data_IF_982087228623
#
_entry.id   IF_982087228623
#
_cell.length_a   1.000
_cell.length_b   1.000
_cell.length_c   1.000
_cell.angle_alpha   90.00
_cell.angle_beta   90.00
_cell.angle_gamma   90.00
#
_symmetry.space_group_name_H-M   'P 1'
#
loop_
_entity.id
_entity.type
_entity.pdbx_description
1 polymer ?
#
# COMPACT_ATOMS: atom_id res chain seq x y z
N UNK A 1 14.09 -37.57 -31.82
CA UNK A 1 12.78 -36.87 -31.96
C UNK A 1 12.21 -36.65 -30.89
N UNK A 2 12.59 -35.42 -29.98
CA UNK A 2 11.57 -35.02 -28.99
C UNK A 2 10.20 -34.93 -28.74
N UNK A 3 9.09 -35.98 -28.54
CA UNK A 3 7.83 -35.67 -28.66
C UNK A 3 7.71 -34.26 -27.68
N UNK A 4 6.82 -32.78 -28.37
CA UNK A 4 6.53 -31.80 -27.52
C UNK A 4 5.18 -32.26 -27.17
N UNK A 5 5.20 -32.46 -24.96
CA UNK A 5 3.68 -32.56 -24.74
C UNK A 5 3.10 -30.96 -24.54
N UNK A 6 2.19 -31.32 -25.44
CA UNK A 6 0.94 -29.97 -25.66
C UNK A 6 0.87 -29.82 -23.99
N UNK A 7 1.42 -28.51 -23.76
CA UNK A 7 0.90 -28.05 -22.12
C UNK A 7 -0.54 -28.10 -21.69
N UNK A 8 -1.29 -29.03 -21.43
CA UNK A 8 -2.62 -28.86 -21.26
C UNK A 8 -3.57 -27.48 -21.16
N UNK A 9 -4.02 -27.12 -21.67
CA UNK A 9 -5.06 -26.05 -21.36
C UNK A 9 -6.06 -26.23 -19.90
N UNK A 10 -5.22 -25.52 -18.94
CA UNK A 10 -5.74 -25.36 -17.47
C UNK A 10 -6.85 -24.02 -17.13
N UNK A 11 -7.76 -24.27 -17.09
CA UNK A 11 -8.91 -23.21 -17.14
C UNK A 11 -8.51 -22.76 -15.88
N UNK A 12 -7.62 -23.16 -14.30
CA UNK A 12 -7.60 -21.82 -13.48
C UNK A 12 -6.77 -20.95 -13.84
N UNK A 13 -5.69 -21.93 -14.78
CA UNK A 13 -4.31 -20.78 -15.21
C UNK A 13 -5.05 -19.75 -16.30
N UNK A 14 -5.71 -20.05 -17.18
CA UNK A 14 -6.29 -18.76 -18.18
C UNK A 14 -7.27 -18.48 -17.10
N UNK A 15 -7.73 -18.61 -16.11
CA UNK A 15 -9.16 -17.84 -15.39
C UNK A 15 -8.06 -16.75 -14.42
N UNK A 16 -6.67 -17.50 -14.27
CA UNK A 16 -5.61 -16.22 -13.40
C UNK A 16 -5.16 -15.50 -14.87
N UNK A 17 -5.07 -16.07 -15.61
CA UNK A 17 -4.43 -15.06 -16.88
C UNK A 17 -5.14 -14.06 -17.28
N UNK A 18 -6.25 -14.36 -17.26
CA UNK A 18 -7.73 -13.49 -17.64
C UNK A 18 -7.32 -12.50 -16.74
N UNK A 19 -7.35 -12.71 -15.61
CA UNK A 19 -7.23 -11.79 -14.35
C UNK A 19 -6.47 -10.70 -14.55
N UNK A 20 -5.10 -11.57 -14.68
CA UNK A 20 -3.96 -10.51 -14.61
C UNK A 20 -3.59 -9.64 -15.68
N UNK A 21 -4.33 -9.65 -16.73
CA UNK A 21 -4.48 -8.99 -18.18
C UNK A 21 -5.64 -7.80 -17.97
N UNK A 22 -6.41 -8.54 -17.70
CA UNK A 22 -7.73 -7.46 -17.06
C UNK A 22 -7.36 -6.32 -15.98
N UNK A 23 -6.41 -6.99 -14.99
CA UNK A 23 -5.82 -5.99 -13.89
C UNK A 23 -4.65 -5.18 -14.55
N UNK A 24 -3.57 -6.03 -15.60
CA UNK A 24 -2.71 -4.53 -16.29
C UNK A 24 -4.13 -4.07 -17.19
N UNK A 25 -4.71 -4.31 -18.27
CA UNK A 25 -5.61 -3.08 -18.95
C UNK A 25 -5.89 -2.47 -18.50
N UNK A 26 -6.80 -2.49 -17.05
CA UNK A 26 -7.33 -1.69 -16.25
C UNK A 26 -6.46 -0.74 -15.61
N UNK A 27 -5.40 -1.48 -15.02
CA UNK A 27 -4.46 -0.04 -14.57
C UNK A 27 -3.39 0.64 -15.89
N UNK A 28 -3.86 0.26 -17.14
CA UNK A 28 -3.67 1.32 -18.27
C UNK A 28 -4.63 2.23 -18.71
N UNK A 29 -5.78 1.95 -18.29
CA UNK A 29 -7.37 2.39 -18.70
C UNK A 29 -6.89 3.98 -18.19
N UNK A 30 -7.13 4.77 -18.85
CA UNK A 30 -7.10 6.48 -18.11
C UNK A 30 -8.39 6.84 -17.59
N UNK A 31 -9.43 5.87 -17.22
CA UNK A 31 -10.61 6.40 -16.65
C UNK A 31 -10.47 6.58 -15.26
N UNK A 32 -11.29 7.60 -14.94
CA UNK A 32 -11.09 8.24 -13.88
C UNK A 32 -12.38 7.18 -12.65
N UNK A 33 -12.07 6.01 -11.76
CA UNK A 33 -13.09 5.05 -11.85
C UNK A 33 -14.10 6.19 -10.59
N UNK A 34 -15.21 6.02 -10.57
CA UNK A 34 -16.31 6.32 -9.38
C UNK A 34 -16.02 5.78 -8.01
N UNK A 35 -15.35 3.99 -8.31
CA UNK A 35 -15.38 3.42 -7.04
C UNK A 35 -14.09 2.85 -7.14
N UNK A 36 -13.10 2.54 -6.17
CA UNK A 36 -11.69 1.90 -5.85
C UNK A 36 -12.21 0.88 -5.61
N UNK A 37 -11.56 -0.09 -5.91
CA UNK A 37 -11.13 -1.62 -5.20
C UNK A 37 -10.33 -1.64 -4.71
N UNK A 38 -10.37 -3.03 -3.49
CA UNK A 38 -9.23 -3.17 -2.97
C UNK A 38 -7.71 -3.54 -3.72
N UNK A 39 -6.81 -3.11 -3.34
CA UNK A 39 -5.74 -3.32 -4.31
C UNK A 39 -5.20 -1.44 -5.15
N UNK A 40 -6.31 -1.17 -5.54
CA UNK A 40 -5.58 -0.01 -6.22
C UNK A 40 -5.01 0.97 -5.81
N UNK A 41 -3.86 1.70 -6.52
CA UNK A 41 -3.22 2.60 -5.63
C UNK A 41 -3.75 3.75 -6.27
N UNK A 42 -3.98 5.00 -5.54
CA UNK A 42 -4.60 5.62 -6.22
C UNK A 42 -3.98 7.17 -4.52
N UNK A 43 -4.41 8.41 -5.18
CA UNK A 43 -3.98 9.53 -4.36
C UNK A 43 -4.70 9.54 -3.36
N UNK A 44 -4.38 9.81 -2.23
CA UNK A 44 -5.44 10.61 -1.05
C UNK A 44 -4.70 11.79 -0.76
N UNK A 45 -4.91 12.24 0.41
CA UNK A 45 -4.83 13.39 1.11
C UNK A 45 -4.61 12.60 2.85
N UNK A 46 -3.03 12.60 2.98
CA UNK A 46 -3.03 11.83 4.35
C UNK A 46 -1.83 11.75 4.44
N UNK A 47 -1.24 11.37 6.28
CA UNK A 47 0.03 11.32 6.47
C UNK A 47 0.09 10.32 7.80
N UNK A 48 1.42 10.35 7.31
CA UNK A 48 1.80 8.44 8.07
C UNK A 48 2.14 8.87 10.10
N UNK A 49 1.97 10.00 10.29
CA UNK A 49 2.51 10.51 11.48
C UNK A 49 0.85 10.79 12.18
N UNK A 50 -0.07 11.38 11.56
CA UNK A 50 -1.45 11.26 11.65
C UNK A 50 -2.15 9.69 11.47
N UNK A 51 -2.06 8.77 11.02
CA UNK A 51 -1.93 7.86 10.95
C UNK A 51 -1.85 6.84 12.11
N UNK A 52 -0.51 7.13 12.51
CA UNK A 52 0.55 6.42 13.67
C UNK A 52 -0.37 6.77 14.86
N UNK A 53 -0.47 8.38 15.69
CA UNK A 53 -0.53 8.84 16.46
C UNK A 53 -2.78 8.41 16.66
N UNK A 54 -3.19 8.42 15.54
CA UNK A 54 -4.48 7.72 15.63
C UNK A 54 -4.74 6.59 16.08
N UNK A 55 -3.53 5.76 15.65
CA UNK A 55 -3.53 4.09 16.10
C UNK A 55 -3.64 4.22 17.39
N UNK A 56 -1.98 4.45 18.23
CA UNK A 56 -1.85 4.85 19.44
C UNK A 56 -2.86 4.73 20.42
N UNK A 57 -4.16 5.69 20.16
CA UNK A 57 -4.94 6.27 20.23
C UNK A 57 -6.30 5.50 21.09
N UNK A 58 -6.33 4.65 19.64
CA UNK A 58 -7.32 3.56 19.54
C UNK A 58 -7.48 2.68 20.21
N UNK A 59 -5.95 2.32 20.18
CA UNK A 59 -5.13 1.26 21.27
C UNK A 59 -5.50 1.37 22.95
N UNK A 60 -5.96 2.87 23.27
CA UNK A 60 -5.93 2.97 24.62
C UNK A 60 -5.06 4.08 24.87
N UNK A 61 -4.19 4.02 24.30
CA UNK A 61 -2.51 4.74 24.80
C UNK A 61 -2.31 6.01 24.61
N UNK A 62 -2.25 6.56 25.63
CA UNK A 62 -2.49 8.20 25.63
C UNK A 62 -1.65 9.28 25.12
N UNK A 63 -1.75 9.89 24.22
CA UNK A 63 -0.13 10.99 23.66
C UNK A 63 0.35 11.81 24.88
N UNK A 64 1.46 12.17 24.81
CA UNK A 64 2.36 12.75 25.91
C UNK A 64 2.19 14.29 24.81
N UNK A 65 1.99 15.00 25.64
CA UNK A 65 2.29 16.66 25.05
C UNK A 65 3.13 17.12 24.23
N UNK A 66 4.07 16.47 23.98
CA UNK A 66 4.66 16.90 22.79
C UNK A 66 3.76 16.33 21.68
N UNK A 67 3.59 15.24 21.34
CA UNK A 67 2.58 14.46 20.52
C UNK A 67 1.30 14.82 19.94
N UNK A 68 0.59 15.53 21.28
CA UNK A 68 -0.69 16.44 21.08
C UNK A 68 -0.31 17.46 20.12
N UNK A 69 0.43 18.46 20.86
CA UNK A 69 0.84 19.12 19.75
C UNK A 69 1.24 18.69 18.64
N UNK A 70 2.13 17.84 18.19
CA UNK A 70 2.40 17.49 16.70
C UNK A 70 1.13 17.05 16.00
N UNK A 71 -0.01 15.96 16.41
CA UNK A 71 -0.63 15.79 16.02
C UNK A 71 -1.79 16.89 15.45
N UNK A 72 -2.13 18.23 16.69
CA UNK A 72 -2.67 19.57 16.15
C UNK A 72 -2.40 20.33 15.32
N UNK A 73 -0.75 20.17 15.03
CA UNK A 73 0.26 21.41 14.00
C UNK A 73 -0.17 20.55 12.76
N UNK A 74 -0.57 19.22 12.47
CA UNK A 74 -0.89 18.46 11.40
C UNK A 74 -2.31 19.41 10.31
N UNK A 75 -2.15 20.78 10.09
CA UNK A 75 -3.77 20.81 9.77
C UNK A 75 -3.83 21.20 8.50
N UNK A 76 -2.85 20.39 7.34
CA UNK A 76 -3.45 20.33 5.79
C UNK A 76 -2.50 18.58 5.84
N UNK A 77 -2.89 17.76 5.59
CA UNK A 77 -1.83 16.28 5.17
C UNK A 77 -1.18 16.57 3.81
N UNK A 78 -0.05 16.03 3.39
CA UNK A 78 0.02 15.73 1.84
C UNK A 78 -0.58 15.18 1.59
N UNK A 79 -0.40 15.28 0.32
CA UNK A 79 -1.10 14.50 -0.91
C UNK A 79 -0.08 13.04 -1.20
N UNK A 80 -0.61 12.16 -1.16
CA UNK A 80 -0.09 10.95 -0.99
C UNK A 80 -0.18 9.73 -2.12
N UNK A 81 0.12 8.92 -2.45
CA UNK A 81 -0.03 7.80 -3.15
C UNK A 81 -0.42 6.79 -1.94
N UNK A 82 -1.71 6.23 -1.97
CA UNK A 82 -2.30 5.17 -1.19
C UNK A 82 -2.83 3.45 -1.89
N UNK A 83 -2.42 2.35 -0.99
CA UNK A 83 -3.20 1.40 -1.34
C UNK A 83 -4.60 1.23 -0.51
N UNK A 84 -5.60 1.22 -1.43
CA UNK A 84 -6.96 1.17 -0.90
C UNK A 84 -7.35 -0.32 -0.37
N UNK A 85 -7.56 -0.30 0.54
CA UNK A 85 -8.21 -1.55 1.37
C UNK A 85 -9.40 -2.11 1.30
N UNK A 86 -9.75 -1.09 1.28
CA UNK A 86 -11.47 -1.26 1.09
C UNK A 86 -12.48 -0.14 1.48
N UNK A 87 -13.54 0.25 0.84
CA UNK A 87 -14.48 0.88 1.51
C UNK A 87 -15.11 0.92 2.21
N UNK A 88 -15.66 2.02 2.78
CA UNK A 88 -15.86 2.51 4.33
C UNK A 88 -17.36 2.97 4.10
N UNK A 89 -17.17 3.91 3.35
CA UNK A 89 -18.52 5.23 2.72
C UNK A 89 -18.18 5.45 1.36
N UNK A 90 -19.25 6.31 0.90
CA UNK A 90 -19.29 6.95 -0.38
C UNK A 90 -17.84 8.09 -0.32
N UNK A 91 -16.93 7.55 -1.32
CA UNK A 91 -15.46 8.13 -0.97
C UNK A 91 -14.11 7.82 -0.27
N UNK A 92 -14.70 7.15 0.91
CA UNK A 92 -14.02 7.29 2.13
C UNK A 92 -13.69 5.86 2.10
N UNK A 93 -12.60 5.90 1.79
CA UNK A 93 -11.73 4.22 2.13
C UNK A 93 -10.65 4.24 3.07
N UNK A 94 -10.63 2.72 3.93
CA UNK A 94 -9.76 2.37 4.52
C UNK A 94 -8.33 2.27 3.84
N UNK A 95 -7.49 2.77 3.53
CA UNK A 95 -5.83 2.49 2.95
C UNK A 95 -4.68 2.18 3.68
N UNK A 96 -4.19 2.04 3.12
CA UNK A 96 -2.26 1.81 3.38
C UNK A 96 -1.92 2.97 2.64
N UNK A 97 -0.72 4.08 3.98
CA UNK A 97 0.11 5.23 2.90
C UNK A 97 1.10 4.92 2.18
N UNK A 98 1.62 5.34 0.94
CA UNK A 98 2.81 5.01 0.34
C UNK A 98 3.87 6.24 1.08
N UNK A 99 5.18 6.04 0.69
CA UNK A 99 5.84 7.16 1.45
C UNK A 99 7.71 6.34 0.96
N UNK A 100 8.54 7.38 1.10
CA UNK A 100 10.09 7.40 0.54
C UNK A 100 11.07 6.86 1.72
N UNK A 101 10.55 7.85 3.25
CA UNK A 101 10.84 8.58 3.95
C UNK A 101 12.31 8.95 4.04
N UNK A 102 12.12 10.35 2.83
CA UNK A 102 13.55 10.94 2.48
C UNK A 102 14.08 9.77 1.40
N UNK A 103 13.88 9.28 0.67
CA UNK A 103 14.70 8.08 -0.37
C UNK A 103 15.69 7.19 0.41
N UNK A 104 15.34 6.74 2.04
CA UNK A 104 16.14 6.03 2.74
C UNK A 104 16.47 5.04 1.84
N UNK A 105 18.32 5.28 2.05
CA UNK A 105 18.94 4.08 1.38
C UNK A 105 19.42 2.56 2.23
N UNK A 106 19.15 2.52 3.05
CA UNK A 106 19.25 1.53 4.30
C UNK A 106 18.06 1.47 5.48
N UNK A 107 18.22 0.43 6.29
CA UNK A 107 17.46 0.15 7.14
C UNK A 107 17.69 1.02 8.36
N UNK A 108 18.78 1.52 8.66
CA UNK A 108 18.87 2.21 9.79
C UNK A 108 19.18 3.68 9.68
N UNK A 109 18.94 4.24 8.48
CA UNK A 109 18.29 5.26 8.03
C UNK A 109 16.90 5.55 8.34
N UNK A 110 15.92 4.88 8.70
CA UNK A 110 14.68 4.60 9.30
C UNK A 110 14.68 4.64 11.01
N UNK A 111 13.54 5.46 10.92
CA UNK A 111 13.05 5.68 12.46
C UNK A 111 12.20 4.41 12.97
N UNK A 112 12.17 4.29 14.22
CA UNK A 112 11.88 3.11 14.61
C UNK A 112 10.15 2.71 14.25
N UNK A 113 9.13 3.90 14.08
CA UNK A 113 8.08 3.21 13.55
C UNK A 113 8.14 3.54 11.85
N UNK A 114 9.12 3.33 11.07
CA UNK A 114 9.19 3.04 9.88
C UNK A 114 9.99 1.50 9.36
N UNK A 115 10.70 1.47 10.24
CA UNK A 115 11.46 -0.27 10.54
C UNK A 115 10.26 -0.96 11.05
N UNK A 116 9.45 -0.49 12.37
CA UNK A 116 8.35 -1.35 12.67
C UNK A 116 7.03 -1.68 11.85
N UNK A 117 6.57 -0.96 10.90
CA UNK A 117 5.23 -0.60 10.35
C UNK A 117 5.83 -0.53 9.27
N UNK A 118 6.81 -0.82 8.42
CA UNK A 118 6.99 -0.84 6.61
C UNK A 118 7.00 -1.79 6.11
N UNK A 119 6.60 -1.71 4.98
CA UNK A 119 6.69 -3.02 3.60
C UNK A 119 7.73 -2.45 2.95
N UNK A 120 9.03 -2.72 2.24
CA UNK A 120 9.38 -2.26 0.50
C UNK A 120 8.08 -2.47 -0.40
N UNK A 121 8.25 -1.67 -1.20
CA UNK A 121 7.36 -1.51 -2.33
C UNK A 121 8.28 -2.33 -3.44
N UNK A 122 7.36 -3.09 -4.63
CA UNK A 122 8.02 -3.26 -5.99
C UNK A 122 9.60 -3.36 -5.76
N UNK A 123 10.02 -3.05 -6.42
CA UNK A 123 11.80 -3.27 -6.43
C UNK A 123 12.50 -2.55 -5.08
N UNK A 124 12.21 -2.04 -4.50
CA UNK A 124 13.19 -1.73 -3.71
C UNK A 124 13.30 -2.61 -2.68
N UNK A 125 15.13 -1.82 -2.66
CA UNK A 125 15.84 -2.60 -2.12
C UNK A 125 15.76 -2.61 -0.80
N UNK A 126 15.18 -3.91 -0.31
CA UNK A 126 15.70 -3.66 1.19
C UNK A 126 16.35 -4.72 2.02
N UNK A 127 17.26 -4.46 3.09
CA UNK A 127 18.01 -5.47 3.48
C UNK A 127 17.54 -6.69 4.65
N UNK A 128 16.41 -6.48 4.95
CA UNK A 128 15.33 -7.20 5.45
C UNK A 128 14.93 -8.13 4.88
N UNK A 129 14.52 -9.27 5.41
CA UNK A 129 13.52 -10.76 5.16
C UNK A 129 12.45 -10.17 4.45
N UNK A 130 12.28 -8.99 4.82
CA UNK A 130 10.57 -9.17 4.03
C UNK A 130 10.66 -8.80 2.72
N UNK A 131 9.95 -9.36 1.93
CA UNK A 131 9.82 -9.30 0.26
C UNK A 131 8.96 -8.33 0.00
N UNK A 132 9.33 -7.44 -1.29
CA UNK A 132 8.92 -6.21 -1.71
C UNK A 132 7.66 -6.75 -2.25
N UNK A 133 6.32 -5.74 -2.32
CA UNK A 133 5.28 -5.68 -2.66
C UNK A 133 5.05 -5.66 -3.76
N UNK A 134 4.50 -6.79 -4.72
CA UNK A 134 4.29 -6.73 -5.66
C UNK A 134 3.24 -5.88 -6.63
N UNK A 135 3.43 -4.80 -7.95
CA UNK A 135 2.40 -3.80 -7.95
C UNK A 135 2.43 -4.17 -9.52
N UNK A 136 1.59 -3.58 -10.53
CA UNK A 136 0.92 -3.99 -11.93
C UNK A 136 0.24 -2.81 -11.96
N UNK A 137 1.02 -2.03 -13.30
CA UNK A 137 2.31 -2.03 -13.70
C UNK A 137 3.27 -2.25 -12.26
N UNK A 138 4.72 -2.94 -12.32
CA UNK A 138 5.55 -2.69 -11.80
C UNK A 138 6.06 -1.24 -11.53
N UNK A 139 5.66 -0.39 -10.83
CA UNK A 139 6.28 1.08 -11.21
C UNK A 139 7.00 1.76 -10.11
N UNK A 140 6.88 0.74 -8.91
CA UNK A 140 7.70 1.44 -7.71
C UNK A 140 8.69 1.04 -6.93
N UNK A 141 9.93 1.49 -6.72
CA UNK A 141 11.21 1.24 -6.31
C UNK A 141 12.14 0.76 -7.12
N UNK A 142 12.05 1.84 -8.77
CA UNK A 142 12.64 1.49 -9.72
C UNK A 142 14.02 2.70 -9.72
N UNK A 143 13.68 3.97 -8.97
CA UNK A 143 14.68 4.81 -8.77
C UNK A 143 14.72 5.84 -7.61
N UNK A 144 13.85 5.17 -6.97
CA UNK A 144 13.61 5.85 -5.45
C UNK A 144 12.78 4.54 -4.69
N UNK A 145 13.56 4.67 -3.35
CA UNK A 145 12.97 3.60 -2.12
C UNK A 145 11.36 4.16 -1.84
N UNK A 146 10.64 2.96 -1.96
CA UNK A 146 9.68 2.93 -2.21
C UNK A 146 8.47 2.32 -1.03
N UNK A 147 7.72 2.16 0.11
CA UNK A 147 7.08 1.98 1.20
C UNK A 147 6.03 2.09 1.22
N UNK A 148 5.06 0.83 1.79
CA UNK A 148 3.70 0.96 2.69
C UNK A 148 4.07 1.12 3.92
N UNK A 149 3.41 1.79 4.61
CA UNK A 149 3.06 2.31 5.79
C UNK A 149 1.91 1.47 5.99
N UNK A 150 2.10 0.38 6.77
CA UNK A 150 1.13 -0.80 6.93
C UNK A 150 0.49 -0.75 8.12
N UNK A 151 -0.27 0.66 8.62
CA UNK A 151 -1.10 0.64 9.42
C UNK A 151 -2.05 1.59 8.63
N UNK A 152 -3.19 0.68 9.04
CA UNK A 152 -4.46 1.14 8.60
C UNK A 152 -5.26 2.76 8.86
N UNK A 153 -5.53 3.38 7.82
CA UNK A 153 -6.07 4.89 8.18
C UNK A 153 -7.31 5.11 7.40
N UNK A 154 -8.32 5.86 7.75
CA UNK A 154 -9.65 6.46 7.13
C UNK A 154 -9.37 7.67 6.48
N UNK A 155 -10.00 7.48 4.92
CA UNK A 155 -8.83 8.64 4.11
C UNK A 155 -10.39 9.01 3.12
N UNK A 156 -10.38 10.17 2.49
CA UNK A 156 -11.20 10.51 1.93
C UNK A 156 -9.78 10.52 0.51
N UNK A 157 -10.60 9.85 -0.69
CA UNK A 157 -10.23 9.36 -1.96
C UNK A 157 -10.68 10.04 -2.48
N UNK A 158 -10.16 11.16 -3.45
CA UNK A 158 -10.55 12.02 -4.59
C UNK A 158 -10.55 11.11 -5.95
N UNK A 159 -11.75 11.20 -6.45
CA UNK A 159 -11.71 10.40 -7.56
C UNK A 159 -10.40 11.03 -8.73
N UNK A 160 -9.45 9.81 -9.10
CA UNK A 160 -8.36 10.11 -9.79
C UNK A 160 -7.97 8.84 -10.44
N UNK A 161 -7.48 9.02 -11.69
CA UNK A 161 -6.83 7.66 -12.21
C UNK A 161 -6.28 6.74 -11.22
N UNK A 162 -6.17 5.14 -11.57
CA UNK A 162 -5.94 4.44 -10.66
C UNK A 162 -4.09 4.53 -11.01
N UNK A 163 -3.03 4.59 -10.57
CA UNK A 163 -1.85 4.36 -11.02
C UNK A 163 -0.85 2.86 -11.05
N UNK A 164 -1.57 2.43 -10.32
CA UNK A 164 -0.93 1.04 -10.27
C UNK A 164 -1.76 -0.19 -9.65
N UNK A 165 -1.60 -1.16 -9.52
CA UNK A 165 -2.80 -2.55 -8.62
C UNK A 165 -1.81 -3.13 -7.83
N UNK A 166 -1.64 -3.53 -6.48
CA UNK A 166 -1.30 -4.67 -5.67
C UNK A 166 -2.21 -6.02 -5.71
N UNK A 167 -1.77 -7.26 -6.69
CA UNK A 167 -2.37 -7.90 -6.55
C UNK A 167 -2.59 -8.66 -5.21
N UNK A 168 -4.25 -9.31 -5.26
CA UNK A 168 -5.22 -9.48 -3.99
C UNK A 168 -4.56 -10.56 -3.35
N UNK A 169 -3.55 -10.99 -3.33
CA UNK A 169 -2.32 -12.08 -2.77
C UNK A 169 -1.62 -10.84 -1.46
N UNK A 170 -1.31 -9.89 -2.38
CA UNK A 170 -0.47 -8.95 -1.26
C UNK A 170 -1.19 -8.04 -0.67
N UNK A 171 -2.54 -7.74 -0.88
CA UNK A 171 -2.97 -6.74 0.02
C UNK A 171 -4.00 -7.87 1.21
N UNK A 172 -3.70 -9.19 0.95
CA UNK A 172 -3.98 -9.91 2.18
C UNK A 172 -2.39 -10.36 2.72
N UNK A 173 -1.43 -10.29 2.33
CA UNK A 173 0.26 -10.12 2.80
C UNK A 173 0.03 -8.75 3.71
N UNK A 174 -0.05 -7.92 3.60
CA UNK A 174 -0.48 -6.31 4.02
C UNK A 174 -1.06 -6.41 4.99
N UNK A 175 -2.48 -7.24 4.91
CA UNK A 175 -3.59 -7.32 6.27
C UNK A 175 -2.91 -7.80 7.45
N UNK A 176 -2.33 -9.08 7.31
CA UNK A 176 -1.99 -9.58 7.97
C UNK A 176 -0.36 -9.31 8.71
N UNK A 177 0.41 -8.13 7.96
CA UNK A 177 1.88 -7.70 8.68
C UNK A 177 1.09 -6.67 9.56
N UNK A 178 -0.09 -5.68 8.99
CA UNK A 178 -1.05 -5.01 10.07
C UNK A 178 -1.07 -5.07 11.58
N UNK A 179 -1.79 -6.65 10.77
CA UNK A 179 -2.40 -6.75 12.49
C UNK A 179 -1.31 -7.40 13.61
N UNK A 180 -0.38 -8.32 12.56
CA UNK A 180 0.47 -8.53 14.05
C UNK A 180 1.25 -7.79 14.34
N UNK A 181 1.76 -6.14 13.87
CA UNK A 181 2.44 -5.23 14.17
C UNK A 181 1.74 -4.45 15.17
N UNK A 182 0.25 -5.03 15.44
CA UNK A 182 -0.85 -4.09 16.51
C UNK A 182 -1.04 -4.47 17.53
N UNK A 183 -0.41 -6.22 17.52
CA UNK A 183 -0.48 -6.88 18.91
C UNK A 183 1.00 -7.67 19.39
N UNK A 184 2.21 -7.00 18.93
CA UNK A 184 3.12 -7.07 19.32
C UNK A 184 3.20 -5.50 20.46
#
# INVERSE_FOLDING_TARGET
MTKGQFKSFDPQWEKTRAALLYLSEDAGHPETPNVYQPGDIAVCVGSIEVAFYQTIMNLGIPLIHQEKTRYRSLTKPPIRFCVINRQIQDQVYEVFLLTTYGGATDFESLDEAARRFSMPMGLTKWQESIPGITTVPNIFGQQTSSFLFAMSTLQQVPPHKVFARVPFSEVERIRRFSIAQKEE
#
